data_IF_628784679291
#
_entry.id   IF_628784679291
#
_cell.length_a   1.000
_cell.length_b   1.000
_cell.length_c   1.000
_cell.angle_alpha   90.00
_cell.angle_beta   90.00
_cell.angle_gamma   90.00
#
_symmetry.space_group_name_H-M   'P 1'
#
loop_
_entity.id
_entity.type
_entity.pdbx_description
1 polymer ?
#
# COMPACT_ATOMS: atom_id res chain seq x y z
N UNK A 1 -2.61 -23.81 20.77
CA UNK A 1 -1.73 -23.26 19.44
C UNK A 1 -3.12 -23.17 18.37
N UNK A 2 -3.34 -21.98 18.39
CA UNK A 2 -4.42 -22.31 17.11
C UNK A 2 -3.86 -22.14 15.86
N UNK A 3 -3.66 -22.94 15.01
CA UNK A 3 -3.45 -22.85 13.68
C UNK A 3 -4.25 -22.75 13.03
N UNK A 4 -4.42 -21.96 11.36
CA UNK A 4 -5.15 -21.89 10.52
C UNK A 4 -4.20 -22.52 9.25
N UNK A 5 -5.21 -23.28 8.10
CA UNK A 5 -4.83 -24.22 7.35
C UNK A 5 -5.41 -22.82 6.29
N UNK A 6 -4.57 -23.06 4.80
CA UNK A 6 -4.99 -22.33 3.63
C UNK A 6 -4.70 -23.48 2.66
N UNK A 7 -5.59 -23.69 1.80
CA UNK A 7 -5.04 -24.72 0.71
C UNK A 7 -6.06 -24.51 -0.48
N UNK A 8 -5.28 -25.11 -1.37
CA UNK A 8 -6.60 -24.96 -2.87
C UNK A 8 -5.97 -26.20 -3.74
N UNK A 9 -7.17 -27.08 -3.18
CA UNK A 9 -6.99 -28.06 -3.77
C UNK A 9 -7.01 -28.10 -5.36
N UNK A 10 -6.49 -28.66 -6.30
CA UNK A 10 -6.37 -28.79 -7.80
C UNK A 10 -6.74 -30.20 -8.10
N UNK A 11 -7.30 -30.22 -9.16
CA UNK A 11 -7.67 -31.02 -9.61
C UNK A 11 -7.65 -30.85 -11.34
N UNK A 12 -6.42 -32.20 -11.72
CA UNK A 12 -6.04 -32.04 -13.35
C UNK A 12 -7.04 -33.57 -13.56
N UNK A 13 -7.55 -33.04 -14.61
CA UNK A 13 -8.43 -34.54 -15.20
C UNK A 13 -7.60 -34.77 -16.69
N UNK A 14 -6.73 -35.91 -16.98
CA UNK A 14 -5.92 -35.94 -17.94
C UNK A 14 -5.90 -37.67 -18.41
N UNK A 15 -6.43 -38.34 -19.14
CA UNK A 15 -5.70 -39.48 -19.62
C UNK A 15 -4.60 -40.08 -20.07
N UNK A 16 -3.69 -39.43 -19.19
CA UNK A 16 -2.19 -39.82 -18.90
C UNK A 16 -2.02 -40.33 -17.20
N UNK A 17 -2.94 -40.08 -16.52
CA UNK A 17 -3.19 -40.73 -15.10
C UNK A 17 -3.62 -41.63 -14.84
N UNK A 18 -2.71 -42.43 -13.91
CA UNK A 18 -3.68 -43.94 -13.54
C UNK A 18 -5.09 -43.99 -13.16
N UNK A 19 -5.61 -42.77 -12.49
CA UNK A 19 -7.11 -42.81 -11.94
C UNK A 19 -7.83 -41.68 -13.30
N UNK A 20 -7.16 -41.49 -14.68
CA UNK A 20 -7.89 -40.17 -15.23
C UNK A 20 -7.94 -38.79 -14.95
N UNK A 21 -7.66 -38.39 -13.67
CA UNK A 21 -7.16 -37.86 -12.73
C UNK A 21 -6.23 -37.46 -11.95
N UNK A 22 -5.52 -36.24 -11.89
CA UNK A 22 -5.02 -36.44 -10.98
C UNK A 22 -5.07 -34.99 -9.64
N UNK A 23 -5.18 -35.45 -8.40
CA UNK A 23 -5.71 -34.50 -7.74
C UNK A 23 -4.45 -34.45 -6.51
N UNK A 24 -3.93 -32.95 -6.38
CA UNK A 24 -3.45 -32.65 -5.35
C UNK A 24 -3.35 -31.15 -4.32
N UNK A 25 -3.30 -30.77 -3.04
CA UNK A 25 -3.42 -29.86 -2.64
C UNK A 25 -1.93 -29.19 -2.08
N UNK A 26 -1.78 -28.24 -2.18
CA UNK A 26 -1.40 -27.59 -1.70
C UNK A 26 -1.68 -26.55 -1.10
N UNK A 27 -0.83 -26.41 0.60
CA UNK A 27 -1.42 -25.36 1.44
C UNK A 27 -0.09 -25.03 2.34
N UNK A 28 -0.54 -23.81 3.14
CA UNK A 28 0.07 -23.17 3.92
C UNK A 28 -0.57 -23.48 5.62
N UNK A 29 0.74 -23.79 6.31
CA UNK A 29 0.13 -23.92 7.86
C UNK A 29 0.39 -22.73 8.48
N UNK A 30 -0.45 -21.43 8.54
CA UNK A 30 0.07 -20.35 9.51
C UNK A 30 -0.80 -19.72 11.01
N UNK A 31 -0.17 -19.18 11.49
CA UNK A 31 -0.87 -18.93 13.26
C UNK A 31 -1.93 -18.17 12.92
N UNK A 32 -2.85 -18.60 13.89
CA UNK A 32 -4.35 -18.81 13.86
C UNK A 32 -4.47 -16.44 14.13
N UNK A 33 -3.34 -15.86 14.88
CA UNK A 33 -3.86 -14.46 14.97
C UNK A 33 -2.84 -13.95 13.37
N UNK A 34 -2.60 -14.34 12.61
CA UNK A 34 -1.86 -14.14 11.24
C UNK A 34 -2.88 -13.68 10.32
N UNK A 35 -2.85 -12.42 9.44
CA UNK A 35 -3.96 -12.14 8.60
C UNK A 35 -3.90 -13.17 7.27
N UNK A 36 -4.51 -14.15 7.30
CA UNK A 36 -4.62 -14.89 6.33
C UNK A 36 -4.55 -14.77 4.77
N UNK A 37 -5.52 -13.57 4.79
CA UNK A 37 -6.43 -13.29 3.79
C UNK A 37 -4.69 -12.69 2.35
N UNK A 38 -4.03 -12.12 2.68
CA UNK A 38 -2.47 -11.91 1.96
C UNK A 38 -2.10 -13.04 1.47
N UNK A 39 -2.63 -14.11 2.03
CA UNK A 39 -1.46 -15.38 1.50
C UNK A 39 -2.56 -16.07 0.88
N UNK A 40 -3.67 -15.87 0.50
CA UNK A 40 -4.82 -17.07 -0.36
C UNK A 40 -4.16 -16.97 -2.32
N UNK A 41 -4.49 -15.34 -2.25
CA UNK A 41 -3.97 -15.44 -3.94
C UNK A 41 -2.52 -15.88 -4.28
N UNK A 42 -1.27 -16.00 -2.94
CA UNK A 42 -0.29 -16.83 -3.51
C UNK A 42 -0.54 -18.18 -3.31
N UNK A 43 -1.40 -18.83 -2.72
CA UNK A 43 -1.25 -20.21 -2.57
C UNK A 43 -2.28 -20.41 -4.47
N UNK A 44 -3.04 -19.60 -4.37
CA UNK A 44 -3.99 -19.70 -5.90
C UNK A 44 -3.08 -19.62 -7.12
N UNK A 45 -1.92 -18.80 -6.81
CA UNK A 45 -0.97 -18.78 -7.78
C UNK A 45 -0.12 -19.64 -8.07
N UNK A 46 0.22 -20.27 -6.83
CA UNK A 46 1.13 -21.13 -6.80
C UNK A 46 0.94 -22.31 -7.10
N UNK A 47 -0.31 -22.77 -7.07
CA UNK A 47 -1.52 -23.64 -7.62
C UNK A 47 -1.53 -23.94 -8.93
N UNK A 48 -1.61 -22.77 -9.64
CA UNK A 48 -2.16 -22.55 -11.34
C UNK A 48 -0.60 -22.84 -11.84
N UNK A 49 0.76 -22.78 -11.22
CA UNK A 49 2.02 -22.44 -11.90
C UNK A 49 2.42 -24.28 -11.19
N UNK A 50 2.05 -24.81 -10.58
CA UNK A 50 2.89 -26.17 -10.18
C UNK A 50 1.46 -27.25 -11.36
N UNK A 51 0.29 -26.40 -11.53
CA UNK A 51 -0.77 -27.11 -12.75
C UNK A 51 -0.11 -26.75 -13.97
N UNK A 52 0.01 -25.78 -14.25
CA UNK A 52 1.07 -25.70 -15.60
C UNK A 52 2.21 -26.54 -15.83
N UNK A 53 3.39 -26.74 -14.61
CA UNK A 53 4.58 -27.42 -14.53
C UNK A 53 4.21 -28.89 -15.34
N UNK A 54 2.83 -29.22 -14.33
CA UNK A 54 2.68 -30.80 -14.39
C UNK A 54 2.20 -30.91 -16.00
N UNK A 55 1.53 -30.31 -16.54
CA UNK A 55 0.77 -30.16 -17.71
C UNK A 55 2.33 -30.17 -18.90
N UNK A 56 3.38 -29.37 -18.67
CA UNK A 56 4.00 -29.52 -19.58
C UNK A 56 5.39 -30.69 -19.45
N UNK A 57 5.71 -30.53 -18.02
CA UNK A 57 6.64 -31.63 -17.56
C UNK A 57 6.47 -32.69 -17.12
N UNK A 58 5.54 -32.52 -16.76
CA UNK A 58 4.96 -34.29 -15.64
C UNK A 58 5.44 -34.06 -13.93
N UNK A 59 5.81 -32.73 -13.61
CA UNK A 59 6.69 -32.33 -12.54
C UNK A 59 6.43 -32.78 -11.24
N UNK A 60 4.75 -33.13 -10.97
CA UNK A 60 4.45 -33.93 -9.72
C UNK A 60 4.28 -35.16 -10.16
N UNK A 61 4.29 -36.01 -11.70
CA UNK A 61 4.11 -37.19 -11.60
C UNK A 61 5.60 -37.87 -11.99
N UNK A 62 6.94 -37.53 -12.31
CA UNK A 62 8.11 -37.92 -11.64
C UNK A 62 8.77 -38.09 -10.37
N UNK A 63 9.20 -38.74 -9.98
CA UNK A 63 10.12 -39.31 -8.82
C UNK A 63 10.88 -38.10 -8.57
N UNK A 64 11.98 -38.23 -9.44
CA UNK A 64 13.23 -37.16 -9.52
C UNK A 64 12.90 -35.68 -9.11
N UNK A 65 11.83 -35.02 -10.12
CA UNK A 65 11.46 -33.87 -9.59
C UNK A 65 10.52 -33.76 -8.89
N UNK A 66 9.78 -34.44 -8.01
CA UNK A 66 9.30 -34.53 -6.84
C UNK A 66 10.32 -34.48 -5.75
N UNK A 67 11.30 -34.83 -5.82
CA UNK A 67 12.72 -34.30 -4.60
C UNK A 67 13.10 -32.97 -4.44
N UNK A 68 13.15 -32.16 -5.86
CA UNK A 68 13.17 -31.16 -5.95
C UNK A 68 12.22 -30.45 -5.96
N UNK A 69 10.62 -30.48 -5.43
CA UNK A 69 10.04 -29.76 -4.82
C UNK A 69 9.90 -29.29 -3.50
N UNK A 70 11.13 -29.71 -2.85
CA UNK A 70 11.07 -29.90 -1.28
C UNK A 70 12.03 -28.54 -1.24
N UNK A 71 13.18 -28.69 -1.63
CA UNK A 71 13.62 -27.60 -1.40
C UNK A 71 13.40 -26.45 -2.34
N UNK A 72 12.23 -26.24 -3.11
CA UNK A 72 12.31 -24.78 -3.92
C UNK A 72 10.93 -24.99 -2.71
N UNK A 73 9.89 -25.41 -2.26
CA UNK A 73 8.99 -24.96 -1.03
C UNK A 73 10.05 -24.21 0.64
N UNK A 74 10.92 -25.27 1.02
CA UNK A 74 11.75 -24.47 2.05
C UNK A 74 12.53 -23.45 1.32
N UNK A 75 12.77 -23.19 0.24
CA UNK A 75 13.25 -21.76 0.04
C UNK A 75 12.66 -20.72 -0.05
N UNK A 76 11.41 -20.93 -0.74
CA UNK A 76 9.97 -20.18 -0.99
C UNK A 76 9.47 -19.60 0.50
N UNK A 77 9.52 -20.58 1.54
CA UNK A 77 9.48 -20.59 3.12
C UNK A 77 10.21 -19.10 3.24
N UNK A 78 11.35 -19.54 3.52
CA UNK A 78 12.65 -18.57 3.73
C UNK A 78 12.10 -17.39 3.10
N UNK A 79 12.38 -17.01 1.77
CA UNK A 79 12.05 -16.19 1.08
C UNK A 79 10.62 -15.27 1.20
N UNK A 80 9.60 -15.80 1.66
CA UNK A 80 8.25 -15.04 1.76
C UNK A 80 8.31 -14.33 3.11
N UNK A 81 9.18 -14.98 4.31
CA UNK A 81 9.46 -14.54 5.81
C UNK A 81 10.14 -13.66 5.68
N UNK A 82 11.68 -13.66 4.78
CA UNK A 82 12.60 -12.69 5.03
C UNK A 82 11.97 -10.87 4.24
N UNK A 83 11.77 -11.39 3.19
CA UNK A 83 10.99 -10.01 1.91
C UNK A 83 10.07 -9.87 1.65
N UNK A 84 9.46 -10.93 1.23
CA UNK A 84 8.06 -10.84 1.32
C UNK A 84 7.64 -11.27 -0.23
N UNK A 85 8.67 -11.10 -1.39
CA UNK A 85 9.15 -11.69 -2.43
C UNK A 85 9.87 -12.44 -2.87
N UNK A 86 9.14 -13.15 -3.75
CA UNK A 86 9.92 -14.44 -4.15
C UNK A 86 9.88 -14.85 -6.04
N UNK A 87 11.04 -15.17 -6.50
CA UNK A 87 11.61 -15.18 -8.00
C UNK A 87 12.19 -16.41 -7.47
N UNK A 88 11.62 -17.69 -8.10
CA UNK A 88 12.34 -19.30 -8.35
C UNK A 88 12.46 -19.21 -9.19
N UNK A 89 13.38 -19.83 -10.23
CA UNK A 89 13.69 -20.11 -11.54
C UNK A 89 13.87 -21.77 -11.12
N UNK A 90 12.69 -22.37 -11.67
CA UNK A 90 12.34 -24.13 -11.22
C UNK A 90 13.10 -24.61 -12.61
N UNK A 91 13.14 -23.90 -14.08
CA UNK A 91 13.41 -24.46 -15.47
C UNK A 91 13.80 -23.60 -16.15
N UNK A 92 14.36 -23.88 -17.39
CA UNK A 92 15.13 -22.88 -17.98
C UNK A 92 14.10 -22.11 -18.89
N UNK A 93 12.25 -22.47 -18.74
CA UNK A 93 11.71 -21.96 -19.27
C UNK A 93 10.64 -21.18 -18.53
N UNK A 94 10.83 -22.04 -16.72
CA UNK A 94 9.74 -22.03 -15.95
C UNK A 94 10.25 -21.32 -14.21
N UNK A 95 9.75 -19.96 -14.93
CA UNK A 95 10.29 -18.79 -13.27
C UNK A 95 9.02 -18.49 -12.53
N UNK A 96 8.69 -19.04 -11.44
CA UNK A 96 7.95 -18.75 -10.37
C UNK A 96 7.76 -17.40 -9.43
N UNK A 97 7.43 -16.07 -9.79
CA UNK A 97 7.32 -15.00 -9.19
C UNK A 97 6.15 -14.84 -8.06
N UNK A 98 6.38 -14.15 -7.31
CA UNK A 98 5.48 -14.27 -5.71
C UNK A 98 5.50 -13.41 -5.54
N UNK A 99 4.61 -12.47 -4.92
CA UNK A 99 4.51 -10.78 -3.93
C UNK A 99 3.58 -11.17 -3.05
N UNK A 100 3.68 -10.98 -1.71
CA UNK A 100 3.11 -10.48 -0.54
C UNK A 100 2.58 -9.41 -0.92
N UNK A 101 1.53 -9.05 -1.35
CA UNK A 101 0.02 -7.98 -1.16
C UNK A 101 -0.35 -7.61 0.49
N UNK A 102 -0.16 -6.51 0.52
CA UNK A 102 -0.57 -6.27 1.86
C UNK A 102 -2.20 -5.42 1.61
N UNK A 103 -3.19 -6.01 2.09
CA UNK A 103 -4.62 -5.66 2.00
C UNK A 103 -4.80 -4.78 3.24
N UNK A 104 -4.65 -3.52 1.91
CA UNK A 104 -5.00 -2.35 3.35
C UNK A 104 -6.69 -2.09 3.37
N UNK A 105 -7.26 -1.20 4.24
CA UNK A 105 -8.79 -0.71 4.48
C UNK A 105 -9.05 -0.37 3.11
N UNK A 106 -10.34 -0.11 2.85
CA UNK A 106 -10.78 0.45 1.86
C UNK A 106 -10.81 2.45 2.55
N UNK A 107 -10.40 3.32 1.76
CA UNK A 107 -10.26 4.41 1.76
C UNK A 107 -11.25 5.07 2.11
N UNK A 108 -11.64 6.09 3.33
CA UNK A 108 -12.61 6.68 3.29
C UNK A 108 -13.19 7.94 1.82
N UNK A 109 -14.05 7.81 1.62
CA UNK A 109 -14.92 8.56 0.66
C UNK A 109 -14.63 9.82 1.00
N UNK A 110 -13.62 10.62 -0.16
CA UNK A 110 -13.26 11.93 -0.04
C UNK A 110 -14.20 12.72 -0.31
N UNK A 111 -14.68 13.82 0.27
CA UNK A 111 -15.53 14.78 -0.22
C UNK A 111 -15.36 16.14 -0.92
N UNK A 112 -15.61 16.95 -1.58
CA UNK A 112 -15.15 18.42 -2.35
C UNK A 112 -14.81 19.53 -1.58
N UNK A 113 -14.81 19.46 0.15
CA UNK A 113 -15.13 20.19 0.81
C UNK A 113 -13.36 19.82 2.21
N UNK A 114 -13.11 18.82 1.71
CA UNK A 114 -11.89 18.03 2.62
C UNK A 114 -10.66 18.65 1.97
N UNK A 115 -9.43 18.93 2.82
CA UNK A 115 -8.04 19.17 2.70
C UNK A 115 -6.73 17.98 2.67
N UNK A 116 -6.78 17.54 1.63
CA UNK A 116 -5.33 16.55 1.85
C UNK A 116 -4.10 17.20 1.82
N UNK A 117 -3.40 16.84 3.36
CA UNK A 117 -2.17 17.07 4.17
C UNK A 117 -1.16 15.85 3.45
N UNK A 118 -0.39 15.92 3.66
CA UNK A 118 0.88 15.31 3.71
C UNK A 118 0.92 14.92 4.86
N UNK A 119 1.26 13.49 5.07
CA UNK A 119 1.80 12.58 6.53
C UNK A 119 3.22 12.18 5.77
N UNK A 120 3.48 12.44 4.76
CA UNK A 120 4.91 11.54 4.38
C UNK A 120 5.97 13.20 3.91
N UNK A 121 7.03 12.90 3.84
CA UNK A 121 8.06 13.87 3.22
C UNK A 121 7.64 13.82 1.42
N UNK A 122 7.44 14.84 0.71
CA UNK A 122 7.44 14.77 -0.24
C UNK A 122 8.71 14.61 -1.12
N UNK A 123 10.01 14.45 -0.53
CA UNK A 123 11.58 14.48 -1.04
C UNK A 123 11.75 12.71 -1.10
N UNK A 124 10.45 11.88 -0.61
CA UNK A 124 10.91 10.55 -0.80
C UNK A 124 10.38 9.72 -1.74
N UNK A 125 9.57 11.06 -2.59
CA UNK A 125 8.95 10.33 -4.00
C UNK A 125 9.74 10.64 -5.37
N UNK A 126 9.77 9.67 -5.71
CA UNK A 126 10.19 9.61 -7.40
C UNK A 126 9.14 10.28 -8.22
N UNK A 127 9.17 11.85 -9.05
CA UNK A 127 8.35 11.73 -9.27
C UNK A 127 7.75 11.11 -10.35
N UNK A 128 8.85 10.87 -11.07
CA UNK A 128 9.04 9.98 -12.89
C UNK A 128 7.54 9.16 -12.28
N UNK A 129 7.59 7.93 -11.14
CA UNK A 129 6.98 7.21 -11.06
C UNK A 129 4.97 7.16 -11.02
N UNK A 130 4.76 8.32 -10.98
CA UNK A 130 3.62 9.23 -10.68
C UNK A 130 2.54 9.19 -12.12
N UNK A 131 1.49 8.82 -11.86
CA UNK A 131 0.48 8.91 -13.08
C UNK A 131 0.78 10.81 -12.72
N UNK A 132 0.24 11.55 -14.35
CA UNK A 132 0.32 12.49 -14.46
C UNK A 132 -0.99 13.59 -14.31
N UNK A 133 -1.65 12.92 -13.62
CA UNK A 133 -2.72 13.49 -12.24
C UNK A 133 -2.38 14.03 -11.08
N UNK A 134 -1.52 12.82 -10.34
CA UNK A 134 -0.95 13.03 -9.23
C UNK A 134 0.23 13.91 -9.64
N UNK A 135 0.87 14.38 -10.25
CA UNK A 135 1.96 15.05 -10.71
C UNK A 135 1.37 16.52 -10.62
N UNK A 136 0.42 16.65 -11.34
CA UNK A 136 -0.37 17.96 -11.50
C UNK A 136 -1.03 18.56 -10.00
N UNK A 137 -1.54 17.46 -9.56
CA UNK A 137 -2.35 17.61 -8.23
C UNK A 137 -1.33 18.05 -6.82
N UNK A 138 0.08 17.20 -7.33
CA UNK A 138 0.79 17.57 -5.57
C UNK A 138 1.75 18.79 -5.56
N UNK A 139 1.80 19.33 -6.34
CA UNK A 139 2.20 20.91 -6.02
C UNK A 139 1.32 21.65 -5.47
N UNK A 140 -0.12 21.53 -5.60
CA UNK A 140 -1.47 22.34 -4.88
C UNK A 140 -1.74 21.92 -3.79
N UNK A 141 -1.20 20.71 -3.16
CA UNK A 141 -1.46 20.06 -2.16
C UNK A 141 -0.63 20.55 -0.78
N UNK A 142 -1.27 21.66 -0.55
CA UNK A 142 -0.53 22.21 0.72
C UNK A 142 -0.62 22.33 2.29
N UNK A 143 -2.13 21.59 1.96
CA UNK A 143 -2.88 21.82 3.90
C UNK A 143 -3.51 22.42 4.13
N UNK A 144 -3.85 23.25 2.87
CA UNK A 144 -4.97 24.63 3.12
C UNK A 144 -5.89 24.65 2.51
N UNK A 145 -5.48 23.92 0.81
CA UNK A 145 -6.47 24.02 -0.40
C UNK A 145 -7.36 23.31 -0.21
N UNK A 146 -9.00 23.21 -0.49
CA UNK A 146 -9.71 22.01 -0.49
C UNK A 146 -9.69 21.39 -2.00
N UNK A 147 -10.23 20.15 -2.53
CA UNK A 147 -10.23 19.87 -3.41
C UNK A 147 -10.70 20.19 -4.51
N UNK A 148 -11.97 21.11 -4.18
CA UNK A 148 -12.63 22.15 -5.61
C UNK A 148 -11.73 22.87 -6.22
N UNK A 149 -10.92 23.51 -4.98
CA UNK A 149 -10.04 24.45 -5.10
C UNK A 149 -8.37 24.09 -5.93
N UNK A 150 -8.22 23.06 -5.65
CA UNK A 150 -6.92 22.15 -6.17
C UNK A 150 -7.98 22.18 -7.61
N UNK A 151 -8.81 21.41 -7.77
CA UNK A 151 -9.35 21.01 -9.15
C UNK A 151 -9.32 22.58 -10.36
N UNK A 152 -9.73 23.14 -9.64
CA UNK A 152 -10.03 24.89 -10.68
C UNK A 152 -8.18 25.54 -10.44
N UNK A 153 -7.17 25.10 -10.15
CA UNK A 153 -5.92 25.54 -9.93
C UNK A 153 -5.05 24.50 -11.18
N UNK A 154 -5.42 23.40 -10.49
CA UNK A 154 -4.91 22.48 -11.45
C UNK A 154 -5.47 22.33 -12.84
N UNK A 155 -6.79 22.55 -13.32
CA UNK A 155 -7.41 22.75 -14.64
C UNK A 155 -7.77 20.88 -14.36
N UNK A 156 -8.09 20.30 -13.88
CA UNK A 156 -8.37 18.98 -13.65
C UNK A 156 -9.84 18.66 -12.99
N UNK A 157 -10.64 18.02 -13.76
CA UNK A 157 -12.07 17.61 -13.39
C UNK A 157 -12.43 17.31 -11.43
N UNK A 158 -12.83 17.64 -10.95
CA UNK A 158 -13.21 17.70 -9.55
C UNK A 158 -13.05 15.58 -9.53
N UNK A 159 -13.93 14.91 -10.50
CA UNK A 159 -14.10 13.81 -10.09
C UNK A 159 -13.01 12.96 -10.33
N UNK A 160 -12.27 13.44 -10.79
CA UNK A 160 -10.38 12.66 -11.20
C UNK A 160 -9.68 12.98 -9.89
N UNK A 161 -10.05 14.38 -9.39
CA UNK A 161 -9.46 14.66 -8.40
C UNK A 161 -9.51 13.86 -7.23
N UNK A 162 -10.73 13.60 -7.21
CA UNK A 162 -11.52 12.82 -5.77
C UNK A 162 -10.52 11.73 -5.97
N UNK A 163 -10.86 10.68 -6.98
CA UNK A 163 -10.51 9.98 -7.05
C UNK A 163 -9.12 9.23 -7.12
N UNK A 164 -7.66 10.67 -7.19
CA UNK A 164 -6.63 10.60 -7.62
C UNK A 164 -6.14 10.67 -5.73
N UNK A 165 -7.05 11.46 -5.20
CA UNK A 165 -6.96 11.81 -3.60
C UNK A 165 -6.95 10.80 -2.59
N UNK A 166 -8.32 9.97 -3.07
CA UNK A 166 -8.50 8.69 -2.50
C UNK A 166 -7.55 7.60 -2.62
N UNK A 167 -7.12 7.55 -4.21
CA UNK A 167 -6.12 6.85 -4.33
C UNK A 167 -4.71 6.72 -3.30
N UNK A 168 -4.13 8.15 -3.28
CA UNK A 168 -3.52 8.40 -1.64
C UNK A 168 -3.81 8.68 -0.62
N UNK A 169 -4.88 8.51 -0.69
CA UNK A 169 -5.29 8.20 1.38
C UNK A 169 -4.89 6.67 1.33
N UNK A 170 -5.77 5.74 0.13
CA UNK A 170 -5.51 4.15 0.37
C UNK A 170 -4.03 3.96 0.37
N UNK A 171 -2.97 4.54 -0.06
CA UNK A 171 -1.74 4.43 0.07
C UNK A 171 -0.62 5.26 1.14
N UNK A 172 -1.65 5.79 2.07
CA UNK A 172 -1.05 6.61 3.06
C UNK A 172 -0.21 7.74 3.02
N UNK A 173 -0.01 8.31 1.44
CA UNK A 173 0.69 9.08 1.58
C UNK A 173 -0.26 10.75 2.55
N UNK A 174 -1.62 10.53 2.22
CA UNK A 174 -2.02 11.71 2.45
C UNK A 174 -3.06 11.07 2.93
N UNK A 175 -3.32 12.16 4.11
CA UNK A 175 -4.68 12.38 5.02
C UNK A 175 -5.42 13.97 4.92
N UNK A 176 -6.83 13.36 5.24
CA UNK A 176 -7.45 14.13 4.99
C UNK A 176 -7.89 15.53 6.19
N UNK A 177 -8.28 16.10 6.29
CA UNK A 177 -8.59 17.65 7.08
C UNK A 177 -9.82 18.36 6.96
N UNK A 178 -10.44 18.48 7.32
CA UNK A 178 -12.00 19.22 7.49
C UNK A 178 -11.05 20.71 6.95
N UNK A 179 -11.98 20.72 6.98
CA UNK A 179 -11.80 22.93 6.12
C UNK A 179 -11.78 23.73 7.28
N UNK A 180 -11.06 24.38 7.59
CA UNK A 180 -10.57 25.40 8.65
C UNK A 180 -11.42 26.61 7.93
N UNK A 181 -12.13 27.39 8.31
CA UNK A 181 -13.28 28.70 8.04
C UNK A 181 -13.27 29.45 9.50
N UNK A 182 -12.51 30.86 9.17
CA UNK A 182 -12.15 31.51 10.92
C UNK A 182 -13.40 31.94 10.92
N UNK A 183 -14.96 31.71 10.28
CA UNK A 183 -15.78 32.51 10.98
C UNK A 183 -16.78 31.41 11.49
N UNK A 184 -16.21 30.26 11.84
CA UNK A 184 -16.41 29.10 12.76
C UNK A 184 -16.04 28.73 14.30
N UNK A 185 -16.38 28.82 15.21
CA UNK A 185 -16.07 28.66 16.28
C UNK A 185 -15.74 27.11 16.48
N UNK A 186 -14.38 26.55 17.00
CA UNK A 186 -13.98 25.19 17.40
C UNK A 186 -13.91 24.47 18.62
N UNK A 187 -14.19 23.77 19.04
CA UNK A 187 -13.81 23.47 20.29
C UNK A 187 -13.16 22.21 20.59
N UNK A 188 -12.47 21.78 21.17
CA UNK A 188 -11.04 20.84 21.25
C UNK A 188 -11.75 19.52 21.63
N UNK A 189 -11.41 18.69 20.82
CA UNK A 189 -12.01 17.59 21.11
C UNK A 189 -11.05 16.69 22.03
N UNK A 190 -11.88 15.75 23.14
CA UNK A 190 -11.14 15.27 24.16
C UNK A 190 -9.47 14.37 23.46
N UNK A 191 -9.33 14.27 22.55
CA UNK A 191 -8.24 13.61 21.74
C UNK A 191 -7.17 14.49 21.95
N UNK A 192 -7.41 15.89 22.02
CA UNK A 192 -6.07 16.87 22.85
C UNK A 192 -5.61 16.33 23.92
N UNK A 193 -5.87 15.52 25.07
CA UNK A 193 -5.25 15.13 26.22
C UNK A 193 -4.29 14.43 25.99
N UNK A 194 -4.54 13.20 24.89
CA UNK A 194 -3.73 12.37 24.38
C UNK A 194 -2.44 13.26 23.75
N UNK A 195 -2.21 14.56 23.57
CA UNK A 195 -0.90 15.33 22.94
C UNK A 195 -0.28 15.48 24.17
N UNK A 196 -1.31 16.24 25.43
CA UNK A 196 -0.55 16.61 26.74
C UNK A 196 0.31 15.67 27.28
N UNK A 197 -0.65 14.32 27.01
CA UNK A 197 -0.23 13.36 28.01
C UNK A 197 1.09 12.24 27.46
N UNK A 198 1.26 12.75 25.91
CA UNK A 198 2.33 11.97 25.27
C UNK A 198 3.54 12.87 24.58
N UNK A 199 4.81 12.49 25.45
CA UNK A 199 5.69 13.58 25.13
C UNK A 199 6.16 13.51 23.92
N UNK A 200 6.28 12.03 22.99
CA UNK A 200 6.88 12.20 21.60
C UNK A 200 5.70 12.92 20.14
N UNK A 201 4.14 12.98 20.78
CA UNK A 201 3.80 13.71 20.11
C UNK A 201 3.50 15.26 19.77
N UNK A 202 4.10 15.71 20.81
CA UNK A 202 4.43 16.89 21.39
C UNK A 202 5.80 17.60 20.43
N UNK A 203 7.08 16.83 20.55
CA UNK A 203 8.10 16.73 19.59
C UNK A 203 7.95 16.48 18.45
N UNK A 204 6.76 15.86 17.61
CA UNK A 204 6.63 15.14 16.07
C UNK A 204 5.81 16.93 15.55
N UNK A 205 4.85 17.62 16.58
CA UNK A 205 3.79 18.61 16.53
C UNK A 205 5.12 19.57 16.71
N UNK A 206 6.31 20.12 17.39
CA UNK A 206 7.00 21.39 17.29
C UNK A 206 7.59 20.86 16.12
N UNK A 207 8.38 20.25 15.47
CA UNK A 207 8.91 19.46 14.79
C UNK A 207 8.12 20.65 12.95
N UNK A 208 6.64 19.36 13.13
CA UNK A 208 6.19 19.88 12.04
C UNK A 208 5.48 21.23 12.16
N UNK A 209 5.11 22.03 13.09
CA UNK A 209 4.90 23.71 13.36
C UNK A 209 6.22 24.31 12.81
N UNK A 210 7.22 24.07 13.70
CA UNK A 210 8.56 24.58 12.95
C UNK A 210 9.07 25.03 11.37
N UNK A 211 8.44 23.62 10.95
CA UNK A 211 8.65 23.58 9.07
C UNK A 211 8.05 24.33 8.56
N UNK A 212 6.82 24.49 8.83
CA UNK A 212 5.78 25.16 8.59
C UNK A 212 6.47 27.04 8.14
N UNK A 213 7.08 27.39 9.37
CA UNK A 213 7.21 28.83 9.90
C UNK A 213 8.59 29.14 8.58
N UNK A 214 9.47 27.91 8.14
CA UNK A 214 10.70 28.51 7.11
C UNK A 214 9.84 28.64 5.72
N UNK A 215 8.92 28.36 5.48
CA UNK A 215 8.09 28.13 4.27
C UNK A 215 7.47 29.41 4.18
N UNK A 216 6.94 29.79 5.68
CA UNK A 216 6.46 31.60 5.66
C UNK A 216 8.07 32.77 5.64
N UNK A 217 8.39 32.75 6.98
CA UNK A 217 9.96 32.69 6.48
C UNK A 217 10.79 33.50 5.03
N UNK A 218 10.72 32.57 4.37
CA UNK A 218 10.89 32.66 2.89
C UNK A 218 9.98 33.52 2.41
N UNK A 219 8.68 33.26 2.21
CA UNK A 219 7.83 34.39 2.01
C UNK A 219 7.59 35.77 2.56
N UNK A 220 8.08 35.87 3.50
CA UNK A 220 8.21 36.84 4.52
C UNK A 220 9.20 37.78 4.40
N UNK A 221 10.11 37.05 3.63
CA UNK A 221 11.68 37.71 3.14
C UNK A 221 11.27 37.98 1.83
N UNK A 222 10.80 37.57 1.04
CA UNK A 222 10.40 37.77 -0.25
C UNK A 222 9.22 38.81 -0.79
N UNK A 223 8.60 39.36 0.06
CA UNK A 223 7.59 40.26 -0.22
C UNK A 223 7.93 41.76 0.26
N UNK A 224 8.59 42.37 -0.95
CA UNK A 224 8.60 44.03 -0.68
C UNK A 224 7.54 44.58 0.12
N UNK A 225 6.64 44.62 0.43
CA UNK A 225 5.33 45.06 0.84
C UNK A 225 5.31 45.05 1.90
N UNK A 226 6.00 44.10 3.36
CA UNK A 226 5.51 43.26 4.45
C UNK A 226 6.74 44.10 5.18
N UNK A 227 6.34 45.31 5.99
CA UNK A 227 7.33 45.46 7.04
C UNK A 227 6.97 45.15 8.53
N UNK A 228 7.75 43.98 9.03
CA UNK A 228 7.55 43.05 10.30
C UNK A 228 8.20 44.62 10.89
N UNK A 229 7.15 45.08 11.83
CA UNK A 229 7.18 46.20 13.18
C UNK A 229 6.81 45.09 14.23
N UNK A 230 8.69 44.40 14.89
CA UNK A 230 8.45 44.11 16.13
C UNK A 230 8.70 45.51 17.07
N UNK A 231 7.80 45.44 18.29
CA UNK A 231 7.90 46.22 19.66
C UNK A 231 8.66 45.76 20.45
#
# INVERSE_FOLDING_TARGET
>A
MEKKLIGCPVCIEHKKYSRNALLFNLGLVCDARTKTCALEPIVKKLSVYLTTLELESGFISNEESKQKLLPILSTLLEELNVTGACTLPIDDSNTIHLKLIEQRKDPLVVQEYDVPVFTKNKDHFIKSQWDLTTQQILPFVDGYRHIQKISAEADVELNLVRIAVQNLLYYEVVTLVSIFQYSNVYCTTPKVQNLIDKKCLQDECIHYVRMSYKELDERLENDPNIVVCWK
#
